data_IF_381674858324
#
_entry.id   IF_381674858324
#
_cell.length_a   1.000
_cell.length_b   1.000
_cell.length_c   1.000
_cell.angle_alpha   90.00
_cell.angle_beta   90.00
_cell.angle_gamma   90.00
#
_symmetry.space_group_name_H-M   'P 1'
#
loop_
_entity.id
_entity.type
_entity.pdbx_description
1 polymer ?
#
# COMPACT_ATOMS: atom_id res chain seq x y z
N UNK A 1 5.52 26.07 -10.19
CA UNK A 1 5.92 24.31 -10.73
C UNK A 1 7.18 24.41 -10.21
N UNK A 2 7.75 23.75 -9.31
CA UNK A 2 9.31 23.93 -9.24
C UNK A 2 9.53 21.87 -8.45
N UNK A 3 9.22 20.63 -9.07
CA UNK A 3 9.84 19.62 -8.52
C UNK A 3 11.45 19.93 -8.64
N UNK A 4 12.18 20.23 -7.35
CA UNK A 4 13.31 20.57 -6.92
C UNK A 4 14.21 19.04 -7.65
N UNK A 5 14.92 19.12 -8.74
CA UNK A 5 15.80 17.89 -9.10
C UNK A 5 16.94 17.89 -8.55
N UNK A 6 17.09 16.89 -7.57
CA UNK A 6 18.21 17.13 -6.58
C UNK A 6 19.39 16.84 -8.25
N UNK A 7 19.83 18.04 -8.19
CA UNK A 7 21.44 17.78 -8.77
C UNK A 7 22.34 17.13 -8.19
N UNK A 8 23.24 16.54 -8.75
CA UNK A 8 24.21 16.20 -8.14
C UNK A 8 25.66 16.69 -7.76
N UNK A 9 25.47 17.41 -6.38
CA UNK A 9 26.58 18.44 -5.70
C UNK A 9 26.91 17.75 -4.91
N UNK A 10 28.59 16.90 -5.02
CA UNK A 10 29.69 16.36 -4.08
C UNK A 10 29.37 17.25 -2.77
N UNK A 11 28.67 16.02 -1.81
CA UNK A 11 28.51 16.75 -0.28
C UNK A 11 26.86 16.34 -0.46
N UNK A 12 26.14 15.68 -0.99
CA UNK A 12 24.70 15.41 -0.32
C UNK A 12 25.03 14.59 0.27
N UNK A 13 24.13 14.05 1.64
CA UNK A 13 24.50 12.60 2.20
C UNK A 13 23.88 11.53 1.44
N UNK A 14 22.83 11.54 0.46
CA UNK A 14 21.97 10.99 -0.18
C UNK A 14 23.05 10.40 -1.06
N UNK A 15 23.95 10.74 -1.25
CA UNK A 15 25.52 10.45 -1.71
C UNK A 15 25.69 8.93 -1.08
N UNK A 16 25.75 8.61 -0.18
CA UNK A 16 26.33 7.42 0.54
C UNK A 16 25.23 6.91 1.35
N UNK A 17 24.14 6.88 1.03
CA UNK A 17 23.09 5.51 1.29
C UNK A 17 23.16 5.20 0.52
N UNK A 18 23.50 3.69 0.88
CA UNK A 18 23.46 2.47 0.72
C UNK A 18 21.62 2.76 -0.84
N UNK A 19 21.71 2.55 -1.35
CA UNK A 19 20.99 2.53 -2.52
C UNK A 19 19.50 1.46 -2.11
N UNK A 20 19.12 0.98 -0.89
CA UNK A 20 18.30 0.21 -0.27
C UNK A 20 17.87 0.01 -2.22
N UNK A 21 17.24 -1.40 -2.27
CA UNK A 21 15.53 -1.83 -3.10
C UNK A 21 14.48 -1.74 -2.09
N UNK A 22 13.53 -0.86 -2.50
CA UNK A 22 12.29 -1.09 -1.74
C UNK A 22 11.58 -1.56 -2.52
N UNK A 23 10.74 -2.73 -2.35
CA UNK A 23 9.68 -3.54 -2.91
C UNK A 23 8.40 -2.85 -2.42
N UNK A 24 7.24 -2.58 -3.12
CA UNK A 24 5.96 -2.14 -2.68
C UNK A 24 5.22 -3.28 -2.57
N UNK A 25 4.80 -3.16 -1.96
CA UNK A 25 3.33 -4.35 -1.68
C UNK A 25 2.36 -3.51 -2.18
N UNK A 26 1.56 -4.25 -2.93
CA UNK A 26 0.39 -3.84 -3.13
C UNK A 26 -1.30 -4.53 -2.81
N UNK A 27 -2.43 -4.05 -2.44
CA UNK A 27 -3.35 -4.96 -1.31
C UNK A 27 -4.54 -4.52 -2.71
N UNK A 28 -5.38 -4.75 -3.25
CA UNK A 28 -6.59 -4.48 -3.55
C UNK A 28 -7.56 -5.11 -3.41
N UNK A 29 -8.46 -4.67 -2.55
CA UNK A 29 -9.68 -5.24 -1.69
C UNK A 29 -11.09 -4.78 -3.19
N UNK A 30 -11.86 -5.87 -2.68
CA UNK A 30 -12.92 -5.63 -4.35
C UNK A 30 -14.29 -6.41 -3.49
N UNK A 31 -15.41 -5.71 -3.27
CA UNK A 31 -16.25 -6.15 -2.83
C UNK A 31 -16.69 -4.88 -1.69
N UNK A 32 -17.28 -4.89 -1.01
CA UNK A 32 -18.30 -3.86 -0.38
C UNK A 32 -18.95 -2.51 -0.63
N UNK A 33 -19.87 -3.01 -1.74
CA UNK A 33 -20.81 -2.14 -2.04
C UNK A 33 -21.93 -2.26 -1.11
N UNK A 34 -23.07 -0.85 -1.40
CA UNK A 34 -24.38 -0.61 -0.58
C UNK A 34 -25.12 -2.15 -0.95
N UNK A 35 -25.62 -2.80 0.15
CA UNK A 35 -26.50 -3.85 0.05
C UNK A 35 -27.49 -3.28 0.79
N UNK A 36 -28.90 -4.58 0.76
CA UNK A 36 -29.59 -4.63 2.03
C UNK A 36 -29.60 -4.87 2.94
N UNK A 37 -30.09 -4.11 3.83
CA UNK A 37 -29.61 -4.53 5.75
C UNK A 37 -30.05 -5.59 5.98
N UNK A 38 -29.12 -6.63 6.30
CA UNK A 38 -29.74 -8.19 6.59
C UNK A 38 -28.90 -9.44 5.50
N UNK A 39 -28.61 -8.51 4.62
CA UNK A 39 -27.78 -9.22 3.30
C UNK A 39 -25.96 -9.49 3.84
N UNK A 40 -25.22 -10.98 3.34
CA UNK A 40 -23.97 -10.90 4.09
C UNK A 40 -23.24 -10.12 2.61
N UNK A 41 -22.38 -9.56 2.77
CA UNK A 41 -21.47 -8.85 2.13
C UNK A 41 -20.20 -10.00 1.72
N UNK A 42 -19.65 -10.15 0.50
CA UNK A 42 -18.35 -11.23 0.31
C UNK A 42 -17.40 -9.53 0.18
N UNK A 43 -16.12 -9.78 0.55
CA UNK A 43 -14.75 -9.03 0.71
C UNK A 43 -13.94 -9.80 0.32
N UNK A 44 -13.08 -10.05 -0.88
CA UNK A 44 -12.15 -10.24 -1.31
C UNK A 44 -10.71 -9.26 -1.41
N UNK A 45 -9.90 -9.80 -1.21
CA UNK A 45 -8.11 -8.76 -0.83
C UNK A 45 -7.54 -10.14 -1.98
N UNK A 46 -6.99 -9.36 -2.57
CA UNK A 46 -5.65 -9.75 -3.35
C UNK A 46 -4.43 -8.67 -3.17
N UNK A 47 -3.45 -9.46 -3.14
CA UNK A 47 -2.31 -8.71 -2.69
C UNK A 47 -1.12 -9.36 -3.98
N UNK A 48 0.34 -8.52 -3.95
CA UNK A 48 0.67 -8.30 -4.79
C UNK A 48 2.33 -8.51 -4.34
N UNK A 49 3.38 -8.76 -4.69
CA UNK A 49 4.89 -8.95 -3.58
C UNK A 49 4.70 -9.37 -2.49
N UNK A 50 4.23 -10.36 -2.00
CA UNK A 50 4.12 -10.81 -0.83
C UNK A 50 3.36 -12.22 -1.02
N UNK A 51 3.31 -13.02 -0.31
CA UNK A 51 2.61 -14.80 0.58
C UNK A 51 1.81 -14.19 0.80
N UNK A 52 0.76 -14.57 1.02
CA UNK A 52 -0.66 -14.41 1.99
C UNK A 52 -0.97 -15.46 3.00
N UNK A 53 0.04 -16.41 2.89
CA UNK A 53 0.39 -17.77 3.87
C UNK A 53 1.15 -17.06 4.80
N UNK A 54 1.93 -16.00 4.38
CA UNK A 54 3.02 -16.09 5.56
C UNK A 54 3.12 -15.16 6.16
N UNK A 55 2.11 -14.04 5.95
CA UNK A 55 1.65 -12.93 6.72
C UNK A 55 0.00 -12.81 7.16
N UNK A 56 -0.28 -12.32 7.90
CA UNK A 56 -1.47 -11.98 8.72
C UNK A 56 -2.49 -10.83 7.87
N UNK A 57 -3.64 -11.08 7.49
CA UNK A 57 -4.39 -10.19 6.89
C UNK A 57 -5.09 -9.73 7.27
N UNK A 58 -5.84 -8.71 8.21
CA UNK A 58 -6.25 -8.60 9.31
C UNK A 58 -8.08 -7.17 8.27
N UNK A 59 -8.89 -7.19 8.58
CA UNK A 59 -9.86 -6.31 8.16
C UNK A 59 -10.18 -5.60 8.66
N UNK A 60 -9.74 -4.31 8.65
CA UNK A 60 -10.61 -3.20 9.42
C UNK A 60 -11.80 -2.49 8.83
N UNK A 61 -12.99 -2.49 9.77
CA UNK A 61 -14.37 -1.05 9.06
C UNK A 61 -13.94 -0.15 9.57
N UNK A 62 -13.82 1.18 8.38
CA UNK A 62 -13.76 2.12 8.72
C UNK A 62 -14.99 3.76 8.64
N UNK A 63 -15.52 3.46 9.57
CA UNK A 63 -17.01 4.52 9.55
C UNK A 63 -16.69 5.92 9.39
N UNK A 64 -17.16 6.53 8.09
CA UNK A 64 -17.05 8.03 8.13
C UNK A 64 -17.78 9.16 9.41
N UNK A 65 -17.14 9.77 10.12
CA UNK A 65 -16.97 10.43 11.39
C UNK A 65 -18.42 11.55 11.07
#
# INVERSE_FOLDING_TARGET
HSQAAAWPFPGNPAFLAPTGVWAQIRLEETGGGLRAPGDSVLLSCRGYGFNFGTYFILWYRQAPG
#
